data_IF_933852943279
#
_entry.id   IF_933852943279
#
_cell.length_a   1.000
_cell.length_b   1.000
_cell.length_c   1.000
_cell.angle_alpha   90.00
_cell.angle_beta   90.00
_cell.angle_gamma   90.00
#
_symmetry.space_group_name_H-M   'P 1'
#
loop_
_entity.id
_entity.type
_entity.pdbx_description
1 polymer ?
#
# COMPACT_ATOMS: atom_id res chain seq x y z
N UNK A 1 -22.51 -7.52 26.07
CA UNK A 1 -22.59 -7.12 24.74
C UNK A 1 -21.52 -7.01 23.84
N UNK A 2 -20.65 -7.99 23.72
CA UNK A 2 -19.79 -8.25 22.62
C UNK A 2 -19.73 -9.39 21.55
N UNK A 3 -20.08 -8.57 20.12
CA UNK A 3 -20.32 -9.11 19.13
C UNK A 3 -19.12 -8.72 18.34
N UNK A 4 -17.84 -8.87 18.23
CA UNK A 4 -17.18 -8.96 17.09
C UNK A 4 -16.84 -10.08 15.92
N UNK A 5 -18.10 -9.38 15.10
CA UNK A 5 -17.31 -10.75 13.73
C UNK A 5 -17.59 -9.79 12.31
N UNK A 6 -16.42 -9.58 12.22
CA UNK A 6 -16.30 -9.35 10.66
C UNK A 6 -15.70 -9.83 9.75
N UNK A 7 -16.31 -11.35 9.32
CA UNK A 7 -15.46 -12.47 8.53
C UNK A 7 -16.86 -11.64 7.30
N UNK A 8 -16.06 -10.65 6.36
CA UNK A 8 -16.46 -10.57 5.12
C UNK A 8 -15.08 -10.82 4.00
N UNK A 9 -15.20 -12.17 4.04
CA UNK A 9 -14.04 -12.95 2.63
C UNK A 9 -15.54 -12.99 1.46
N UNK A 10 -16.19 -11.88 0.80
CA UNK A 10 -16.09 -11.66 0.00
C UNK A 10 -15.55 -11.02 -1.44
N UNK A 11 -14.83 -11.22 -2.57
CA UNK A 11 -13.53 -11.54 -3.07
C UNK A 11 -13.73 -10.03 -4.04
N UNK A 12 -13.43 -8.76 -3.17
CA UNK A 12 -13.42 -7.62 -3.59
C UNK A 12 -11.83 -7.45 -4.81
N UNK A 13 -10.91 -8.13 -4.03
CA UNK A 13 -9.79 -7.86 -4.65
C UNK A 13 -9.49 -9.29 -5.16
N UNK A 14 -9.67 -8.41 -6.59
CA UNK A 14 -9.55 -10.29 -7.83
C UNK A 14 -7.90 -10.92 -7.84
N UNK A 15 -7.36 -9.59 -7.46
CA UNK A 15 -6.10 -10.13 -7.56
C UNK A 15 -5.09 -9.52 -6.26
N UNK A 16 -4.65 -10.07 -5.54
CA UNK A 16 -3.72 -9.63 -4.46
C UNK A 16 -2.50 -10.14 -4.91
N UNK A 17 -1.51 -9.03 -4.91
CA UNK A 17 0.17 -9.63 -5.65
C UNK A 17 0.67 -9.18 -4.72
N UNK A 18 1.41 -10.31 -3.73
CA UNK A 18 2.65 -9.96 -3.22
C UNK A 18 3.64 -9.89 -3.73
N UNK A 19 4.02 -8.69 -3.83
CA UNK A 19 5.01 -8.10 -4.97
C UNK A 19 6.98 -8.11 -3.97
N UNK A 20 6.58 -8.32 -3.03
CA UNK A 20 8.05 -8.32 -2.39
C UNK A 20 8.12 -9.27 -0.77
N UNK A 21 8.90 -10.08 -0.24
CA UNK A 21 9.22 -10.08 0.96
C UNK A 21 10.31 -10.48 1.23
N UNK A 22 11.34 -10.00 2.16
CA UNK A 22 12.25 -10.30 2.48
C UNK A 22 12.86 -8.57 3.04
N UNK A 23 13.93 -8.53 3.08
CA UNK A 23 15.54 -7.44 3.52
C UNK A 23 14.64 -6.19 2.74
N UNK A 24 14.59 -5.29 3.43
CA UNK A 24 14.06 -3.89 2.57
C UNK A 24 15.84 -2.90 3.05
N UNK A 25 16.29 -2.71 2.18
CA UNK A 25 17.07 -1.87 1.68
C UNK A 25 16.67 -0.39 2.40
N UNK A 26 17.33 0.23 3.55
CA UNK A 26 16.92 1.12 3.86
C UNK A 26 17.76 1.78 4.79
N UNK A 27 18.32 3.23 4.67
CA UNK A 27 19.05 4.26 5.18
C UNK A 27 19.16 4.12 6.68
N UNK A 28 17.90 3.54 7.58
CA UNK A 28 17.83 2.74 8.78
C UNK A 28 18.55 1.85 9.35
N UNK A 29 19.04 0.93 8.83
CA UNK A 29 19.38 -0.43 8.88
C UNK A 29 20.86 -0.09 9.26
N UNK A 30 21.34 -0.89 10.34
CA UNK A 30 22.69 -0.79 11.31
C UNK A 30 23.01 -2.28 11.12
N UNK A 31 24.30 -2.81 11.65
CA UNK A 31 24.87 -3.48 11.52
C UNK A 31 24.35 -4.91 12.27
N UNK A 32 23.57 -4.56 13.40
CA UNK A 32 22.68 -5.76 13.90
C UNK A 32 21.32 -5.29 14.37
N UNK A 33 20.41 -4.53 13.24
CA UNK A 33 19.31 -4.04 12.78
C UNK A 33 18.76 -4.30 11.65
N UNK A 34 17.73 -4.99 11.27
CA UNK A 34 17.34 -4.30 9.65
C UNK A 34 15.95 -4.48 9.46
N UNK A 35 14.97 -3.82 8.48
CA UNK A 35 14.17 -3.83 8.82
C UNK A 35 13.32 -5.10 7.40
N UNK A 36 13.08 -6.26 7.77
CA UNK A 36 12.00 -6.82 6.63
C UNK A 36 10.48 -6.40 6.60
N UNK A 37 10.12 -6.79 5.09
CA UNK A 37 8.94 -6.23 4.91
C UNK A 37 8.39 -7.03 3.82
N UNK A 38 7.20 -7.44 4.03
CA UNK A 38 5.84 -7.92 3.13
C UNK A 38 5.29 -6.82 2.28
N UNK A 39 5.17 -6.85 1.25
CA UNK A 39 4.90 -5.62 0.80
C UNK A 39 3.58 -6.45 -0.97
N UNK A 40 2.25 -6.23 0.00
CA UNK A 40 1.08 -6.52 -0.91
C UNK A 40 0.33 -5.23 -1.26
N UNK A 41 0.41 -5.20 -2.84
CA UNK A 41 -0.39 -4.42 -4.04
C UNK A 41 -1.91 -4.81 -4.20
N UNK A 42 -3.13 -4.15 -3.44
CA UNK A 42 -4.21 -4.38 -4.07
C UNK A 42 -4.51 -3.19 -4.94
N UNK A 43 -4.48 -3.49 -6.22
CA UNK A 43 -5.10 -2.88 -7.62
C UNK A 43 -6.64 -3.14 -8.61
N UNK A 44 -7.30 -1.94 -8.04
CA UNK A 44 -8.73 -2.25 -8.34
C UNK A 44 -9.21 -2.66 -9.66
N UNK A 45 -9.40 -3.87 -10.84
CA UNK A 45 -9.79 -4.07 -11.54
C UNK A 45 -10.89 -2.83 -12.56
N UNK A 46 -10.49 -2.57 -13.47
CA UNK A 46 -10.98 -1.91 -14.21
C UNK A 46 -12.55 -1.77 -14.71
N UNK A 47 -12.85 -3.68 -14.77
CA UNK A 47 -14.02 -3.62 -15.22
C UNK A 47 -15.26 -3.92 -14.10
N UNK A 48 -14.87 -3.66 -12.82
CA UNK A 48 -15.28 -3.58 -11.52
C UNK A 48 -16.07 -2.90 -11.20
N UNK A 49 -15.24 -1.59 -11.45
CA UNK A 49 -15.52 0.05 -10.72
C UNK A 49 -14.73 0.29 -9.39
N UNK A 50 -14.45 1.19 -8.59
CA UNK A 50 -13.75 1.48 -7.86
C UNK A 50 -14.49 0.95 -6.97
N UNK A 51 -13.81 0.07 -5.82
CA UNK A 51 -14.16 -1.27 -4.96
C UNK A 51 -13.83 -0.11 -3.41
N UNK A 52 -12.86 0.31 -3.56
CA UNK A 52 -11.83 1.18 -2.39
C UNK A 52 -12.81 2.68 -2.50
N UNK A 53 -13.68 2.92 -1.34
CA UNK A 53 -14.50 4.04 -1.91
C UNK A 53 -13.21 5.23 -0.83
N UNK A 54 -13.54 6.30 -1.24
CA UNK A 54 -12.36 7.33 0.03
C UNK A 54 -12.56 7.37 1.34
N UNK A 55 -14.23 6.78 1.27
CA UNK A 55 -14.33 6.44 3.21
C UNK A 55 -13.71 6.32 3.72
N UNK A 56 -12.61 5.30 2.97
CA UNK A 56 -11.56 4.07 3.51
C UNK A 56 -10.22 5.05 4.14
N UNK A 57 -9.79 6.43 3.08
CA UNK A 57 -9.26 6.77 3.98
C UNK A 57 -9.00 7.55 5.25
N UNK A 58 -10.57 8.27 5.54
CA UNK A 58 -11.04 8.36 6.67
C UNK A 58 -10.66 7.59 7.77
N UNK A 59 -10.56 6.32 7.27
CA UNK A 59 -9.95 5.39 8.23
C UNK A 59 -8.38 5.36 8.56
N UNK A 60 -7.72 5.55 8.14
CA UNK A 60 -5.91 5.46 7.74
C UNK A 60 -5.62 7.31 8.21
N UNK A 61 -6.28 7.94 8.55
CA UNK A 61 -6.29 9.23 8.92
C UNK A 61 -5.79 9.22 10.39
N UNK A 62 -4.75 9.82 11.14
CA UNK A 62 -4.25 9.96 12.32
C UNK A 62 -4.91 11.03 13.42
N UNK A 63 -5.82 10.47 14.56
CA UNK A 63 -6.33 10.74 15.10
C UNK A 63 -6.26 12.18 16.03
N UNK A 64 -6.57 13.02 16.10
CA UNK A 64 -6.01 14.51 16.77
C UNK A 64 -4.50 14.72 15.97
N UNK A 65 -4.63 14.84 14.96
CA UNK A 65 -3.81 15.31 13.60
C UNK A 65 -4.41 15.98 12.82
N UNK A 66 -3.61 17.51 12.30
CA UNK A 66 -4.13 17.52 10.86
C UNK A 66 -4.06 17.01 9.82
N UNK A 67 -3.28 15.76 9.70
CA UNK A 67 -2.87 14.71 8.46
C UNK A 67 -3.96 14.27 8.06
N UNK A 68 -3.87 14.19 6.96
CA UNK A 68 -4.70 13.32 5.93
C UNK A 68 -4.37 12.41 4.58
N UNK A 69 -4.96 11.54 4.79
CA UNK A 69 -4.43 10.14 3.84
C UNK A 69 -5.63 10.85 2.28
N UNK A 70 -4.47 10.90 1.46
CA UNK A 70 -5.33 10.91 -0.04
C UNK A 70 -4.43 10.04 -1.18
N UNK A 71 -5.29 9.75 -2.12
CA UNK A 71 -5.08 8.95 -2.93
C UNK A 71 -3.99 9.90 -3.98
N UNK A 72 -2.54 9.20 -4.29
CA UNK A 72 -1.84 10.31 -5.20
C UNK A 72 -1.05 9.43 -6.29
N UNK A 73 -1.12 9.82 -7.40
CA UNK A 73 -0.73 9.47 -8.25
C UNK A 73 0.79 8.69 -7.84
N UNK A 74 1.21 7.47 -8.54
CA UNK A 74 2.01 6.82 -8.30
C UNK A 74 3.13 7.83 -9.48
N UNK A 75 4.02 8.01 -9.11
CA UNK A 75 5.67 8.62 -9.94
C UNK A 75 6.75 8.84 -9.15
N UNK A 76 7.85 9.07 -9.83
CA UNK A 76 9.21 8.67 -9.15
C UNK A 76 9.17 10.15 -8.69
N UNK A 77 8.65 11.09 -8.18
CA UNK A 77 8.40 12.53 -7.46
C UNK A 77 7.74 12.99 -6.28
N UNK A 78 7.15 10.94 -5.79
CA UNK A 78 7.01 11.17 -4.55
C UNK A 78 7.71 11.01 -3.41
N UNK A 79 7.97 12.12 -2.67
CA UNK A 79 8.14 12.42 -1.42
C UNK A 79 8.87 11.66 -0.30
N UNK A 80 8.23 10.10 -0.58
CA UNK A 80 8.93 8.97 -0.35
C UNK A 80 10.19 8.37 -0.44
N UNK A 81 10.33 8.18 0.64
CA UNK A 81 11.78 7.09 0.83
C UNK A 81 12.70 6.46 0.16
N UNK A 82 13.59 6.62 -0.12
CA UNK A 82 14.15 5.63 -1.59
C UNK A 82 13.44 4.16 -1.09
N UNK A 83 13.80 3.56 -0.12
CA UNK A 83 13.34 2.16 -0.34
C UNK A 83 12.01 1.89 -0.72
N UNK A 84 11.07 3.37 -0.19
CA UNK A 84 9.53 3.16 -1.10
C UNK A 84 9.55 3.42 -2.61
N UNK A 85 9.87 4.30 -2.89
CA UNK A 85 10.30 4.47 -4.51
C UNK A 85 10.48 3.42 -4.85
N UNK A 86 11.55 2.16 -4.50
CA UNK A 86 11.90 1.24 -5.27
C UNK A 86 10.66 0.57 -5.51
N UNK A 87 10.23 0.08 -4.35
CA UNK A 87 8.59 -0.57 -4.57
C UNK A 87 7.88 -0.03 -4.84
N UNK A 88 7.44 1.24 -5.26
CA UNK A 88 7.07 1.77 -6.47
C UNK A 88 7.27 1.59 -7.85
N UNK A 89 8.48 1.94 -8.13
CA UNK A 89 9.06 1.18 -9.46
C UNK A 89 8.17 -0.13 -9.57
N UNK A 90 8.92 -1.11 -8.63
CA UNK A 90 8.29 -2.82 -9.25
C UNK A 90 6.67 -2.59 -9.39
N UNK A 91 5.97 -1.86 -8.41
CA UNK A 91 4.58 -1.76 -8.88
C UNK A 91 4.35 -1.51 -10.22
N UNK A 92 4.71 -0.22 -10.56
CA UNK A 92 4.84 0.42 -12.03
C UNK A 92 5.24 -0.56 -12.94
N UNK A 93 6.13 -0.99 -13.18
CA UNK A 93 6.97 -1.89 -14.04
C UNK A 93 5.78 -3.51 -14.37
N UNK A 94 5.02 -4.00 -12.81
CA UNK A 94 4.73 -5.20 -13.24
C UNK A 94 3.04 -4.42 -13.40
N UNK A 95 2.49 -3.71 -13.80
CA UNK A 95 1.51 -2.73 -14.33
C UNK A 95 1.79 -2.47 -15.62
N UNK A 96 2.72 -2.47 -16.20
CA UNK A 96 3.12 -1.50 -17.38
C UNK A 96 2.94 -0.05 -17.51
N UNK A 97 2.97 0.51 -16.13
CA UNK A 97 3.17 2.05 -16.34
C UNK A 97 3.99 2.68 -16.25
N UNK A 98 3.85 4.06 -16.54
CA UNK A 98 5.47 4.93 -16.29
C UNK A 98 5.53 5.41 -14.84
N UNK A 99 6.51 5.74 -14.93
CA UNK A 99 6.89 6.03 -13.15
C UNK A 99 8.02 7.15 -13.47
#
# INVERSE_FOLDING_TARGET
MKTGHLIKTNSAFKVIYKIFKGYLDDQLNADSAWMETVVINLHESESKGAQLPDDILKLLNEPGTEEQCKWVEVSHSSNLRTSHNYILKNVAELRRAFY
#
